data_IF_648810494546
#
_entry.id   IF_648810494546
#
_cell.length_a   1.000
_cell.length_b   1.000
_cell.length_c   1.000
_cell.angle_alpha   90.00
_cell.angle_beta   90.00
_cell.angle_gamma   90.00
#
_symmetry.space_group_name_H-M   'P 1'
#
loop_
_entity.id
_entity.type
_entity.pdbx_description
1 polymer ?
#
# COMPACT_ATOMS: atom_id res chain seq x y z
N UNK A 1 -23.09 2.12 -9.78
CA UNK A 1 -22.13 1.51 -9.55
C UNK A 1 -21.12 0.90 -11.16
N UNK A 2 -22.07 -0.05 -11.61
CA UNK A 2 -21.40 -0.91 -13.22
C UNK A 2 -20.98 0.41 -14.01
N UNK A 3 -21.46 1.74 -13.90
CA UNK A 3 -21.28 2.28 -15.13
C UNK A 3 -19.74 3.36 -14.87
N UNK A 4 -19.44 3.35 -13.40
CA UNK A 4 -18.31 4.22 -13.42
C UNK A 4 -17.26 3.19 -13.62
N UNK A 5 -17.29 2.22 -12.79
CA UNK A 5 -16.87 1.28 -12.80
C UNK A 5 -15.79 0.80 -14.10
N UNK A 6 -16.50 0.57 -14.82
CA UNK A 6 -16.60 0.83 -16.09
C UNK A 6 -15.34 1.87 -16.81
N UNK A 7 -16.26 3.07 -16.50
CA UNK A 7 -15.64 4.56 -17.14
C UNK A 7 -14.15 4.41 -16.25
N UNK A 8 -13.82 3.48 -15.37
CA UNK A 8 -12.51 3.42 -14.62
C UNK A 8 -12.26 2.54 -14.93
N UNK A 9 -12.20 1.68 -16.47
CA UNK A 9 -11.96 0.43 -16.94
C UNK A 9 -11.36 -1.06 -15.90
N UNK A 10 -12.39 -0.76 -14.72
CA UNK A 10 -12.10 -2.06 -13.82
C UNK A 10 -13.49 -3.15 -14.36
N UNK A 11 -12.81 -4.30 -14.43
CA UNK A 11 -14.00 -5.60 -14.52
C UNK A 11 -14.31 -5.78 -13.49
N UNK A 12 -15.27 -6.53 -13.24
CA UNK A 12 -15.63 -7.22 -12.58
C UNK A 12 -15.86 -8.48 -12.55
N UNK A 13 -14.88 -8.92 -11.55
CA UNK A 13 -14.24 -10.30 -11.38
C UNK A 13 -15.87 -11.39 -10.88
N UNK A 14 -15.82 -11.11 -10.10
CA UNK A 14 -17.00 -11.56 -9.09
C UNK A 14 -17.94 -11.33 -8.18
N UNK A 15 -19.41 -11.61 -8.08
CA UNK A 15 -19.94 -11.38 -6.89
C UNK A 15 -19.92 -12.33 -5.93
N UNK A 16 -19.66 -12.43 -4.98
CA UNK A 16 -19.54 -13.70 -3.97
C UNK A 16 -20.90 -13.13 -2.71
N UNK A 17 -21.85 -13.96 -2.54
CA UNK A 17 -22.41 -13.69 -0.82
C UNK A 17 -22.17 -14.94 -0.20
N UNK A 18 -21.37 -14.28 0.90
CA UNK A 18 -21.13 -15.02 2.50
C UNK A 18 -22.56 -15.31 3.03
N UNK A 19 -22.93 -16.61 3.03
CA UNK A 19 -24.13 -17.29 3.71
C UNK A 19 -24.40 -17.35 5.48
N UNK A 20 -23.42 -17.22 6.14
CA UNK A 20 -23.05 -17.03 6.86
C UNK A 20 -23.58 -15.52 7.36
N UNK A 21 -23.11 -14.59 7.27
CA UNK A 21 -23.23 -12.99 7.27
C UNK A 21 -24.48 -12.50 6.43
N UNK A 22 -24.77 -13.12 5.89
CA UNK A 22 -25.75 -12.48 4.36
C UNK A 22 -24.82 -11.71 4.17
N UNK A 23 -23.61 -11.14 3.77
CA UNK A 23 -22.71 -10.41 3.23
C UNK A 23 -22.16 -10.44 1.83
N UNK A 24 -22.77 -9.03 0.86
CA UNK A 24 -22.59 -9.46 -0.41
C UNK A 24 -21.15 -8.90 -0.72
N UNK A 25 -19.89 -9.72 -1.72
CA UNK A 25 -18.87 -8.67 -1.88
C UNK A 25 -18.43 -8.79 -3.43
N UNK A 26 -18.47 -7.37 -4.16
CA UNK A 26 -18.03 -7.75 -5.56
C UNK A 26 -16.74 -7.58 -5.39
N UNK A 27 -16.13 -8.09 -6.24
CA UNK A 27 -14.54 -7.87 -6.85
C UNK A 27 -14.09 -7.85 -8.21
N UNK A 28 -13.36 -6.87 -8.15
CA UNK A 28 -13.08 -5.88 -9.41
C UNK A 28 -11.81 -5.77 -9.58
N UNK A 29 -11.37 -5.69 -10.88
CA UNK A 29 -9.81 -5.89 -11.38
C UNK A 29 -9.39 -4.45 -12.02
N UNK A 30 -8.48 -4.21 -11.62
CA UNK A 30 -7.91 -2.93 -12.76
C UNK A 30 -7.60 -3.08 -13.66
N UNK A 31 -7.12 -2.49 -14.87
CA UNK A 31 -6.47 -2.74 -15.80
C UNK A 31 -4.97 -3.26 -15.61
N UNK A 32 -4.48 -4.34 -16.72
CA UNK A 32 -3.06 -4.49 -16.58
C UNK A 32 -2.18 -3.52 -17.33
N UNK A 33 -2.67 -2.67 -18.51
CA UNK A 33 -1.67 -1.90 -18.89
C UNK A 33 -2.71 -0.29 -19.30
N UNK A 34 -2.20 0.45 -19.87
CA UNK A 34 -2.77 1.95 -19.92
C UNK A 34 -3.65 2.04 -21.49
N UNK A 35 -3.47 1.14 -21.89
CA UNK A 35 -4.37 1.02 -23.11
C UNK A 35 -6.08 1.33 -23.32
N UNK A 36 -6.77 1.07 -22.06
CA UNK A 36 -7.75 1.21 -21.75
C UNK A 36 -8.10 2.60 -21.31
N UNK A 37 -7.03 3.12 -20.38
CA UNK A 37 -6.95 4.79 -20.32
C UNK A 37 -6.82 5.59 -21.42
N UNK A 38 -6.36 5.22 -22.21
CA UNK A 38 -5.93 6.19 -23.66
C UNK A 38 -7.02 6.11 -24.67
N UNK A 39 -7.40 4.98 -24.74
CA UNK A 39 -8.98 5.02 -25.38
C UNK A 39 -10.35 5.63 -24.89
N UNK A 40 -10.10 6.25 -23.34
CA UNK A 40 -11.21 6.78 -22.95
C UNK A 40 -11.92 7.90 -24.24
N UNK A 41 -13.16 8.15 -24.32
CA UNK A 41 -13.70 9.06 -24.83
C UNK A 41 -14.29 10.22 -24.27
N UNK A 42 -13.77 9.80 -22.64
CA UNK A 42 -14.15 10.35 -21.79
C UNK A 42 -13.30 10.48 -20.76
N UNK A 43 -13.01 11.64 -19.84
CA UNK A 43 -11.32 11.61 -18.84
C UNK A 43 -12.40 12.06 -17.59
N UNK A 44 -13.45 10.62 -17.07
CA UNK A 44 -14.18 10.98 -16.25
C UNK A 44 -14.39 9.14 -15.65
N UNK A 45 -13.67 9.64 -14.34
CA UNK A 45 -12.60 10.08 -13.53
C UNK A 45 -11.64 10.54 -14.27
N UNK A 46 -10.72 11.92 -14.08
CA UNK A 46 -9.78 12.11 -14.89
C UNK A 46 -8.64 11.09 -14.64
N UNK A 47 -7.76 11.28 -15.05
CA UNK A 47 -6.43 10.47 -14.90
C UNK A 47 -5.54 11.73 -13.50
N UNK A 48 -5.12 11.21 -12.90
CA UNK A 48 -3.71 12.14 -11.82
C UNK A 48 -2.98 12.78 -12.57
N UNK A 49 -2.67 13.67 -11.94
CA UNK A 49 -1.34 14.46 -12.40
C UNK A 49 -0.17 13.98 -12.22
N UNK A 50 0.98 14.15 -12.96
CA UNK A 50 2.35 13.80 -12.68
C UNK A 50 2.61 14.13 -11.86
N UNK A 51 2.39 15.25 -11.24
CA UNK A 51 2.88 15.61 -10.11
C UNK A 51 2.35 15.15 -8.72
N UNK A 52 1.35 14.15 -8.87
CA UNK A 52 0.50 13.71 -7.64
C UNK A 52 1.40 12.10 -7.21
N UNK A 53 2.14 12.40 -6.05
CA UNK A 53 2.71 11.35 -5.89
C UNK A 53 2.23 9.69 -5.39
N UNK A 54 2.39 9.02 -6.10
CA UNK A 54 1.71 7.48 -6.27
C UNK A 54 1.97 6.94 -4.68
N UNK A 55 3.44 7.43 -4.57
CA UNK A 55 3.77 6.69 -3.15
C UNK A 55 3.54 7.58 -1.79
N UNK A 56 3.08 8.66 -1.79
CA UNK A 56 2.78 9.82 -0.83
C UNK A 56 1.39 8.71 0.09
N UNK A 57 2.14 8.69 1.16
CA UNK A 57 1.16 8.10 2.59
C UNK A 57 0.71 8.83 3.51
N UNK A 58 1.05 9.69 3.94
CA UNK A 58 0.92 10.75 5.04
C UNK A 58 0.77 12.09 4.69
N UNK A 59 -0.36 12.98 4.94
CA UNK A 59 -0.80 14.25 4.93
C UNK A 59 -0.46 14.24 3.72
N UNK A 60 -1.52 13.31 2.55
CA UNK A 60 -1.40 13.51 1.37
C UNK A 60 -2.90 13.88 0.61
N UNK A 61 -3.56 15.20 0.65
CA UNK A 61 -5.22 14.99 0.43
C UNK A 61 -5.59 14.32 -0.63
N UNK A 62 -7.12 13.42 -0.58
CA UNK A 62 -7.67 12.71 -1.27
C UNK A 62 -7.80 13.40 -2.11
N UNK A 63 -7.74 12.76 -3.97
CA UNK A 63 -8.06 13.45 -5.20
C UNK A 63 -9.28 12.31 -5.83
N UNK A 64 -9.44 12.94 -6.54
CA UNK A 64 -10.93 12.19 -7.02
C UNK A 64 -10.11 12.23 -8.94
N UNK A 65 -9.45 11.05 -8.72
CA UNK A 65 -7.90 10.89 -10.13
C UNK A 65 -7.83 9.69 -10.05
N UNK A 66 -7.71 8.87 -11.04
CA UNK A 66 -7.23 7.75 -10.86
C UNK A 66 -5.40 8.03 -11.38
N UNK A 67 -4.65 7.17 -11.05
CA UNK A 67 -3.35 6.97 -11.35
C UNK A 67 -2.99 5.99 -12.53
N UNK A 68 -2.72 6.02 -13.40
CA UNK A 68 -2.09 4.91 -14.46
C UNK A 68 -1.29 3.86 -13.74
N UNK A 69 -1.51 2.76 -14.23
CA UNK A 69 -0.78 1.45 -14.12
C UNK A 69 0.97 1.49 -14.24
N UNK A 70 1.50 1.32 -13.09
CA UNK A 70 3.10 1.49 -13.51
C UNK A 70 3.51 0.41 -14.84
N UNK A 71 4.60 1.45 -15.76
CA UNK A 71 5.14 0.78 -16.53
C UNK A 71 6.47 0.50 -16.12
N UNK A 72 7.32 0.91 -15.43
CA UNK A 72 8.67 0.43 -14.83
C UNK A 72 8.38 -0.65 -13.72
N UNK A 73 9.86 -1.21 -14.30
CA UNK A 73 9.44 -2.25 -13.16
C UNK A 73 10.22 -1.95 -11.36
N UNK A 74 10.80 -0.41 -11.47
CA UNK A 74 10.97 -0.16 -10.37
C UNK A 74 10.11 0.68 -9.79
N UNK A 75 8.77 0.89 -10.14
CA UNK A 75 7.05 2.00 -9.55
C UNK A 75 6.58 0.70 -9.13
N UNK A 76 6.26 1.24 -7.89
CA UNK A 76 5.36 0.76 -7.12
C UNK A 76 4.22 0.37 -7.64
N UNK A 77 4.38 -1.15 -7.25
CA UNK A 77 2.69 -1.96 -7.95
C UNK A 77 3.26 -2.51 -9.29
N UNK A 78 4.32 -2.32 -9.89
CA UNK A 78 4.83 -3.29 -11.23
C UNK A 78 4.96 -4.55 -10.78
N UNK A 79 5.62 -5.08 -9.58
CA UNK A 79 5.79 -6.83 -8.81
C UNK A 79 4.99 -6.66 -7.79
N UNK A 80 4.56 -8.21 -7.52
CA UNK A 80 4.16 -8.47 -6.38
C UNK A 80 5.17 -8.35 -5.01
N UNK A 81 4.47 -8.17 -3.87
CA UNK A 81 5.19 -7.97 -2.79
C UNK A 81 5.84 -9.18 -2.56
N UNK A 82 6.90 -9.29 -1.31
CA UNK A 82 7.22 -10.98 -0.94
C UNK A 82 5.75 -11.19 0.26
N UNK A 83 5.71 -12.94 -0.02
CA UNK A 83 4.60 -13.10 0.53
C UNK A 83 4.80 -13.48 2.07
N UNK A 84 3.29 -13.30 2.91
CA UNK A 84 3.56 -13.03 4.27
C UNK A 84 4.04 -14.50 4.86
N UNK A 85 4.94 -14.30 5.91
CA UNK A 85 5.39 -13.25 6.67
C UNK A 85 6.19 -12.28 6.16
N UNK A 86 7.29 -12.53 5.67
CA UNK A 86 8.57 -12.41 4.96
C UNK A 86 8.17 -11.14 4.45
N UNK A 87 7.28 -10.07 3.92
CA UNK A 87 7.13 -9.20 3.94
C UNK A 87 7.47 -8.21 4.65
N UNK A 88 7.25 -8.50 6.18
CA UNK A 88 7.42 -8.03 7.50
C UNK A 88 8.14 -7.10 7.21
N UNK A 89 9.63 -7.46 6.82
CA UNK A 89 10.97 -7.26 7.01
C UNK A 89 11.49 -6.91 5.95
N UNK A 90 11.00 -7.26 4.58
CA UNK A 90 11.65 -6.64 3.24
C UNK A 90 11.27 -5.35 3.11
N UNK A 91 12.49 -4.96 2.94
CA UNK A 91 12.93 -3.78 2.16
C UNK A 91 12.17 -3.11 0.53
N UNK A 92 10.96 -2.45 0.58
CA UNK A 92 9.99 -2.58 -0.72
C UNK A 92 10.94 -1.82 -1.75
N UNK A 93 11.13 -3.06 -3.09
CA UNK A 93 11.50 -2.82 -4.04
C UNK A 93 11.63 -1.33 -4.58
N UNK A 94 10.69 -0.60 -4.46
CA UNK A 94 10.72 1.05 -5.06
C UNK A 94 11.02 2.25 -4.00
N UNK A 95 11.35 1.32 -2.80
CA UNK A 95 12.46 2.37 -2.18
C UNK A 95 13.45 2.86 -3.02
N UNK A 96 14.07 3.53 -3.35
CA UNK A 96 15.33 3.53 -3.98
C UNK A 96 16.54 4.17 -3.73
N UNK A 97 17.93 3.59 -3.52
CA UNK A 97 19.01 4.34 -2.84
C UNK A 97 19.08 5.73 -3.40
N UNK A 98 18.43 6.13 -4.33
CA UNK A 98 18.62 7.74 -5.22
C UNK A 98 17.69 8.53 -3.86
N UNK A 99 16.69 7.91 -3.18
CA UNK A 99 15.37 8.52 -2.17
C UNK A 99 16.41 8.34 -1.25
N UNK A 100 16.35 9.89 -0.11
CA UNK A 100 16.72 10.16 1.27
C UNK A 100 15.79 9.27 1.94
N UNK A 101 15.82 8.81 2.80
CA UNK A 101 15.31 8.81 3.97
C UNK A 101 14.77 9.35 5.27
N UNK A 102 13.92 9.24 6.09
CA UNK A 102 13.37 10.49 7.26
C UNK A 102 14.11 10.51 8.25
N UNK A 103 15.57 9.61 8.39
CA UNK A 103 16.65 10.07 9.17
C UNK A 103 17.59 10.85 8.41
N UNK A 104 17.79 10.40 7.16
CA UNK A 104 19.00 11.00 6.43
C UNK A 104 20.10 10.16 5.46
N UNK A 105 19.49 8.82 5.90
CA UNK A 105 20.01 7.76 5.16
C UNK A 105 19.20 7.35 3.94
N UNK A 106 19.75 6.96 2.65
CA UNK A 106 19.37 6.39 1.75
C UNK A 106 18.38 5.51 1.99
N UNK A 107 17.16 5.56 0.97
CA UNK A 107 16.03 4.87 1.84
C UNK A 107 16.11 3.55 2.37
N UNK A 108 16.42 2.54 1.44
CA UNK A 108 16.40 1.14 1.83
C UNK A 108 17.17 0.96 3.33
N UNK A 109 18.00 1.57 3.46
CA UNK A 109 19.59 1.27 4.52
C UNK A 109 18.45 2.29 5.88
N UNK A 110 17.64 3.09 5.68
CA UNK A 110 17.33 4.01 6.53
C UNK A 110 15.81 2.77 7.17
N UNK A 111 15.08 2.61 6.24
CA UNK A 111 14.17 1.17 6.49
C UNK A 111 14.28 -0.02 7.17
N UNK A 112 16.31 -0.45 6.90
CA UNK A 112 16.23 -1.24 7.41
C UNK A 112 16.76 -1.16 9.14
N UNK A 113 17.54 0.10 8.94
CA UNK A 113 17.83 0.44 10.05
C UNK A 113 16.38 0.52 11.35
N UNK A 114 15.60 1.23 11.31
CA UNK A 114 14.32 1.29 11.65
C UNK A 114 13.88 0.10 11.80
N UNK A 115 13.31 -0.66 11.02
CA UNK A 115 13.02 -1.91 11.05
C UNK A 115 13.88 -3.12 12.64
N UNK A 116 15.38 -2.77 12.24
CA UNK A 116 15.98 -3.50 13.20
C UNK A 116 16.12 -3.03 14.49
N UNK A 117 16.40 -1.58 14.86
CA UNK A 117 15.51 -0.98 15.98
C UNK A 117 14.03 -1.26 16.62
N UNK A 118 12.91 -1.54 15.54
CA UNK A 118 11.53 -1.67 16.61
C UNK A 118 11.59 -3.04 16.76
N UNK A 119 12.53 -3.76 16.14
CA UNK A 119 12.52 -5.27 16.46
C UNK A 119 13.13 -5.38 17.73
N UNK A 120 14.38 -4.28 18.43
CA UNK A 120 14.87 -4.32 19.24
C UNK A 120 13.73 -4.01 20.81
N UNK A 121 13.09 -2.99 20.09
CA UNK A 121 12.12 -2.20 21.30
C UNK A 121 10.90 -2.65 21.64
N UNK A 122 10.48 -3.79 20.65
CA UNK A 122 9.72 -4.75 20.63
C UNK A 122 9.80 -5.22 21.40
N UNK A 123 10.86 -6.33 21.39
CA UNK A 123 11.46 -7.71 22.19
C UNK A 123 11.70 -7.16 23.34
N UNK A 124 12.43 -6.25 23.41
CA UNK A 124 13.03 -5.66 25.09
C UNK A 124 12.21 -5.05 26.02
N UNK A 125 11.49 -4.31 25.38
CA UNK A 125 10.13 -3.23 26.13
C UNK A 125 8.80 -3.87 26.02
N UNK A 126 8.66 -3.92 24.96
CA UNK A 126 6.99 -3.96 24.82
C UNK A 126 6.69 -5.34 25.31
N UNK A 127 7.33 -6.12 24.90
CA UNK A 127 6.80 -7.78 25.20
C UNK A 127 7.14 -8.19 26.95
N UNK A 128 7.98 -7.49 27.34
CA UNK A 128 8.91 -8.00 28.33
C UNK A 128 8.70 -6.84 29.70
N UNK A 129 8.37 -5.70 29.36
CA UNK A 129 8.26 -4.66 30.24
C UNK A 129 7.52 -3.84 31.09
N UNK A 130 5.95 -3.95 29.82
CA UNK A 130 4.89 -2.62 30.56
C UNK A 130 3.94 -3.52 31.11
N UNK A 131 4.36 -4.90 31.23
CA UNK A 131 3.11 -5.30 31.95
C UNK A 131 1.42 -5.52 31.59
N UNK A 132 1.59 -5.76 29.94
CA UNK A 132 0.55 -5.90 29.43
C UNK A 132 -0.09 -7.31 29.10
N UNK A 133 -1.03 -8.08 28.96
CA UNK A 133 -1.60 -9.30 28.91
C UNK A 133 -1.64 -9.19 27.48
N UNK A 134 -0.69 -9.53 26.42
CA UNK A 134 -0.49 -9.62 25.14
C UNK A 134 -1.73 -10.80 24.15
N UNK A 135 -2.09 -11.51 25.48
CA UNK A 135 -3.54 -12.88 24.95
C UNK A 135 -4.72 -11.87 24.68
N UNK A 136 -4.78 -10.71 24.98
CA UNK A 136 -5.88 -9.92 24.75
C UNK A 136 -5.59 -9.20 23.88
N UNK A 137 -4.25 -8.52 23.23
CA UNK A 137 -4.05 -7.93 22.19
C UNK A 137 -4.20 -8.43 21.04
N UNK A 138 -4.70 -7.53 19.79
CA UNK A 138 -4.76 -8.00 18.79
C UNK A 138 -3.77 -7.36 17.81
N UNK A 139 -3.87 -5.89 17.90
CA UNK A 139 -3.05 -5.03 16.94
C UNK A 139 -2.41 -4.22 18.11
N UNK A 140 -1.26 -3.78 17.89
CA UNK A 140 -0.19 -2.36 18.06
C UNK A 140 0.40 -1.38 17.38
N UNK A 141 0.17 0.02 17.32
CA UNK A 141 0.74 0.58 16.45
C UNK A 141 1.17 1.68 17.78
N UNK A 142 2.84 1.91 17.35
CA UNK A 142 3.56 2.67 17.83
C UNK A 142 3.62 4.25 16.70
N UNK A 143 2.95 4.83 17.09
CA UNK A 143 3.07 6.27 16.35
C UNK A 143 4.33 6.68 16.00
N UNK A 144 5.33 6.85 16.58
CA UNK A 144 6.71 6.78 16.63
C UNK A 144 7.43 6.08 15.39
N UNK A 145 6.93 4.68 14.89
CA UNK A 145 7.19 3.70 13.73
C UNK A 145 7.55 4.74 12.82
N UNK A 146 8.43 5.22 12.24
CA UNK A 146 8.33 5.69 10.66
C UNK A 146 7.93 4.63 9.70
N UNK A 147 8.80 3.51 9.63
CA UNK A 147 8.62 3.06 8.54
C UNK A 147 7.37 1.52 8.83
N UNK A 148 6.49 1.45 10.51
CA UNK A 148 5.32 0.51 10.24
C UNK A 148 5.65 -0.31 10.76
N UNK A 149 6.87 -0.76 12.27
CA UNK A 149 7.61 -1.65 12.06
C UNK A 149 6.82 -3.40 11.96
#
# INVERSE_FOLDING_TARGET
MTELTKAMCWELVSITKDTINGVGVATYRKPSSNDCYERRSKQEPPLCEASDDPNGAWNVPLKACMHKVPVDSLERGSQWPEKWPARLGKTPYWMLSSQVGVYGKPAPEDFTADYEHWKRVVSNSYLNGIGINWSSVRNTMDMRSVYGG
#
